data_IF_111926121036
#
_entry.id   IF_111926121036
#
_cell.length_a   1.000
_cell.length_b   1.000
_cell.length_c   1.000
_cell.angle_alpha   90.00
_cell.angle_beta   90.00
_cell.angle_gamma   90.00
#
_symmetry.space_group_name_H-M   'P 1'
#
loop_
_entity.id
_entity.type
_entity.pdbx_description
1 polymer ?
#
# COMPACT_ATOMS: atom_id res chain seq x y z
N UNK A 1 -34.62 -2.80 6.45
CA UNK A 1 -34.87 -1.59 6.81
C UNK A 1 -34.79 -0.55 6.03
N UNK A 2 -35.75 0.52 6.42
CA UNK A 2 -35.46 2.11 5.89
C UNK A 2 -34.67 3.08 6.20
N UNK A 3 -33.86 3.43 6.07
CA UNK A 3 -32.91 4.26 6.84
C UNK A 3 -32.46 5.63 5.88
N UNK A 4 -32.43 6.84 6.21
CA UNK A 4 -31.82 7.68 5.67
C UNK A 4 -30.00 8.08 5.93
N UNK A 5 -29.35 8.18 5.15
CA UNK A 5 -27.90 8.14 5.68
C UNK A 5 -27.91 9.32 4.74
N UNK A 6 -26.33 10.41 5.54
CA UNK A 6 -25.76 11.12 4.62
C UNK A 6 -24.47 10.68 3.90
N UNK A 7 -24.44 10.97 2.64
CA UNK A 7 -23.42 10.25 1.61
C UNK A 7 -22.22 11.39 1.73
N UNK A 8 -21.03 11.63 2.13
CA UNK A 8 -20.28 12.70 1.66
C UNK A 8 -19.75 12.42 -0.24
N UNK A 9 -19.37 13.88 -0.67
CA UNK A 9 -19.80 14.26 -1.79
C UNK A 9 -18.25 13.71 -2.63
N UNK A 10 -17.47 13.15 -2.28
CA UNK A 10 -16.84 12.02 -2.60
C UNK A 10 -16.99 10.58 -2.96
N UNK A 11 -17.78 10.10 -1.90
CA UNK A 11 -18.54 8.90 -1.97
C UNK A 11 -19.64 8.88 -3.03
N UNK A 12 -20.20 10.09 -2.92
CA UNK A 12 -21.49 9.97 -3.76
C UNK A 12 -21.39 10.22 -5.48
N UNK A 13 -19.82 10.79 -5.63
CA UNK A 13 -19.24 10.91 -6.50
C UNK A 13 -19.08 9.80 -7.27
N UNK A 14 -18.17 8.87 -6.50
CA UNK A 14 -18.00 7.28 -6.77
C UNK A 14 -18.97 6.61 -7.19
N UNK A 15 -20.24 6.46 -6.26
CA UNK A 15 -21.46 5.86 -6.48
C UNK A 15 -22.00 5.87 -7.77
N UNK A 16 -22.25 7.53 -8.22
CA UNK A 16 -22.82 7.51 -9.72
C UNK A 16 -22.00 7.39 -10.64
N UNK A 17 -20.46 6.68 -10.44
CA UNK A 17 -19.77 6.60 -11.64
C UNK A 17 -19.44 5.21 -11.69
N UNK A 18 -19.74 4.12 -10.24
CA UNK A 18 -20.38 2.57 -10.20
C UNK A 18 -21.22 2.51 -11.05
N UNK A 19 -22.47 3.02 -10.69
CA UNK A 19 -23.76 2.97 -11.30
C UNK A 19 -24.02 3.26 -12.82
N UNK A 20 -23.43 4.38 -13.38
CA UNK A 20 -23.30 4.36 -14.80
C UNK A 20 -22.35 3.01 -15.67
N UNK A 21 -21.44 2.81 -14.65
CA UNK A 21 -20.60 1.11 -15.58
C UNK A 21 -21.42 0.22 -15.18
N UNK A 22 -21.99 -0.20 -14.03
CA UNK A 22 -22.84 -1.18 -13.98
C UNK A 22 -24.10 -1.56 -14.64
N UNK A 23 -24.81 -0.25 -14.57
CA UNK A 23 -26.31 -0.19 -14.67
C UNK A 23 -27.50 -1.07 -13.88
N UNK A 24 -26.79 -0.55 -12.76
CA UNK A 24 -27.43 -1.37 -11.26
C UNK A 24 -28.30 0.20 -10.45
N UNK A 25 -29.21 -0.36 -9.67
CA UNK A 25 -29.86 0.22 -9.29
C UNK A 25 -29.13 1.22 -7.54
N UNK A 26 -29.17 2.07 -7.29
CA UNK A 26 -28.39 3.01 -6.33
C UNK A 26 -28.96 1.81 -5.19
N UNK A 27 -29.46 1.68 -5.05
CA UNK A 27 -29.67 0.82 -3.72
C UNK A 27 -29.20 -0.65 -3.24
N UNK A 28 -29.15 -1.46 -4.90
CA UNK A 28 -28.39 -2.62 -4.64
C UNK A 28 -26.90 -2.32 -4.98
N UNK A 29 -26.70 -1.41 -5.14
CA UNK A 29 -25.03 -1.10 -5.16
C UNK A 29 -24.43 0.04 -3.88
N UNK A 30 -25.54 0.16 -2.96
CA UNK A 30 -25.22 1.15 -1.90
C UNK A 30 -25.36 -0.68 -0.28
N UNK A 31 -26.22 -0.91 -0.76
CA UNK A 31 -26.29 -2.47 -0.06
C UNK A 31 -24.80 -3.33 -0.30
N UNK A 32 -24.21 -3.58 -1.64
CA UNK A 32 -23.44 -4.58 -1.73
C UNK A 32 -22.19 -3.78 -1.09
N UNK A 33 -21.97 -2.72 -1.43
CA UNK A 33 -20.87 -1.88 -0.81
C UNK A 33 -20.72 -1.63 0.50
N UNK A 34 -21.72 -1.16 1.21
CA UNK A 34 -21.90 -1.94 2.60
C UNK A 34 -21.67 -3.29 3.11
N UNK A 35 -22.26 -3.83 2.72
CA UNK A 35 -21.79 -5.33 2.92
C UNK A 35 -20.46 -5.85 2.79
N UNK A 36 -19.75 -5.48 2.12
CA UNK A 36 -18.23 -5.80 1.80
C UNK A 36 -17.66 -4.67 2.53
N UNK A 37 -18.23 -3.71 2.80
CA UNK A 37 -16.91 -3.00 3.49
C UNK A 37 -17.64 -3.15 5.19
N UNK A 38 -18.53 -3.20 5.88
CA UNK A 38 -18.84 -3.95 6.94
C UNK A 38 -17.86 -5.46 7.49
N UNK A 39 -17.91 -6.36 6.15
CA UNK A 39 -17.26 -7.37 6.37
C UNK A 39 -15.71 -7.47 6.33
N UNK A 40 -14.95 -6.33 5.75
CA UNK A 40 -13.94 -5.65 5.61
C UNK A 40 -13.30 -5.33 7.14
N UNK A 41 -14.18 -4.46 7.57
CA UNK A 41 -14.13 -3.67 9.06
C UNK A 41 -13.62 -4.91 9.99
N UNK A 42 -15.05 -5.59 9.83
CA UNK A 42 -15.38 -6.71 10.79
C UNK A 42 -13.92 -7.42 10.94
N UNK A 43 -13.49 -8.19 9.53
CA UNK A 43 -12.51 -9.20 8.91
C UNK A 43 -11.33 -9.03 10.47
N UNK A 44 -10.42 -9.27 11.14
CA UNK A 44 -9.37 -8.79 11.79
C UNK A 44 -8.29 -8.97 10.82
N UNK A 45 -7.65 -7.26 11.26
CA UNK A 45 -6.71 -7.06 10.05
C UNK A 45 -5.44 -8.50 10.56
N UNK A 46 -5.59 -9.10 8.92
CA UNK A 46 -4.40 -10.27 9.11
C UNK A 46 -3.27 -9.29 9.43
N UNK A 47 -2.51 -10.26 10.49
CA UNK A 47 -1.18 -9.26 10.99
C UNK A 47 -0.22 -9.25 9.26
N UNK A 48 -0.41 -8.47 8.78
CA UNK A 48 1.32 -8.45 7.90
C UNK A 48 2.51 -9.05 8.67
N UNK A 49 2.77 -10.40 7.94
CA UNK A 49 3.88 -10.45 8.44
C UNK A 49 4.80 -9.52 8.18
N UNK A 50 5.56 -9.22 9.38
CA UNK A 50 6.85 -8.81 9.04
C UNK A 50 7.59 -9.08 7.61
N UNK A 51 7.81 -8.30 6.43
CA UNK A 51 8.82 -8.77 5.75
C UNK A 51 10.11 -8.58 6.09
N UNK A 52 10.72 -10.02 5.92
CA UNK A 52 12.10 -9.85 6.26
C UNK A 52 12.90 -10.32 5.35
N UNK A 53 14.14 -9.29 5.12
CA UNK A 53 14.88 -9.69 3.66
C UNK A 53 15.77 -10.96 4.36
N UNK A 54 16.02 -11.73 3.43
CA UNK A 54 17.00 -12.79 3.90
C UNK A 54 18.35 -12.28 3.85
N UNK A 55 19.25 -12.54 4.60
CA UNK A 55 20.68 -12.10 5.20
C UNK A 55 21.54 -13.15 4.10
N UNK A 56 22.18 -12.58 3.08
CA UNK A 56 23.25 -13.32 2.56
C UNK A 56 24.49 -13.06 2.86
N UNK A 57 25.97 -14.22 2.59
CA UNK A 57 26.58 -13.55 3.09
C UNK A 57 27.55 -13.15 1.77
N UNK A 58 27.84 -12.10 1.87
CA UNK A 58 28.78 -10.91 0.69
C UNK A 58 30.13 -11.13 1.18
N UNK A 59 30.90 -12.10 2.14
CA UNK A 59 32.15 -12.39 1.94
C UNK A 59 32.63 -11.43 3.51
N UNK A 60 34.04 -10.85 3.31
CA UNK A 60 34.74 -10.50 4.00
C UNK A 60 34.62 -9.07 3.43
N UNK A 61 34.74 -7.54 4.24
CA UNK A 61 34.96 -6.36 3.64
C UNK A 61 36.29 -6.15 3.39
N UNK A 62 36.22 -5.46 2.01
CA UNK A 62 38.03 -5.54 1.44
C UNK A 62 38.60 -4.04 1.22
N UNK A 63 37.74 -3.16 2.28
CA UNK A 63 37.89 -1.98 2.68
C UNK A 63 37.94 -1.68 4.33
N UNK A 64 38.56 -0.61 4.46
CA UNK A 64 39.16 -0.41 6.14
C UNK A 64 37.41 -0.37 7.11
N UNK A 65 36.50 -0.16 6.04
CA UNK A 65 35.13 0.50 7.21
C UNK A 65 34.36 0.61 6.16
N UNK A 66 32.87 1.27 6.66
CA UNK A 66 32.02 1.49 5.62
C UNK A 66 31.16 2.46 6.29
N UNK A 67 32.27 3.70 7.32
CA UNK A 67 31.56 4.30 8.81
C UNK A 67 31.01 5.93 7.83
N UNK A 68 32.22 5.52 6.84
CA UNK A 68 32.59 7.16 6.20
C UNK A 68 32.50 6.83 4.42
N UNK A 69 30.76 6.35 3.92
CA UNK A 69 30.28 6.44 3.04
C UNK A 69 30.94 7.10 1.63
N UNK A 70 31.60 8.75 1.68
CA UNK A 70 32.23 9.06 0.67
C UNK A 70 33.57 8.46 0.14
N UNK A 71 34.59 7.75 1.48
CA UNK A 71 35.63 7.41 1.43
C UNK A 71 35.62 6.02 0.52
N UNK A 72 34.65 5.09 1.29
CA UNK A 72 33.69 4.07 0.80
C UNK A 72 33.57 3.77 -0.88
N UNK A 73 33.14 5.14 -1.41
CA UNK A 73 32.69 4.67 -2.53
C UNK A 73 33.88 5.37 -3.50
N UNK A 74 34.37 6.06 -2.91
CA UNK A 74 36.03 6.47 -3.37
C UNK A 74 36.93 5.56 -4.33
N UNK A 75 36.96 4.27 -3.28
CA UNK A 75 37.80 3.15 -2.69
C UNK A 75 37.23 2.43 -4.33
N UNK A 76 35.90 2.37 -4.13
CA UNK A 76 35.07 1.12 -4.65
C UNK A 76 35.03 1.85 -6.59
N UNK A 77 34.97 2.95 -6.69
CA UNK A 77 34.50 3.41 -7.64
C UNK A 77 35.92 3.98 -8.46
N UNK A 78 36.77 3.95 -7.91
CA UNK A 78 38.22 5.42 -7.87
C UNK A 78 37.86 6.39 -7.92
N UNK A 79 39.52 7.45 -7.35
CA UNK A 79 39.04 8.63 -7.69
C UNK A 79 39.22 9.59 -8.59
N UNK A 80 39.43 9.12 -9.91
CA UNK A 80 38.14 9.67 -11.05
C UNK A 80 36.77 9.54 -11.17
N UNK A 81 36.22 8.52 -10.63
CA UNK A 81 34.74 8.77 -10.70
C UNK A 81 34.19 10.48 -10.47
N UNK A 82 33.37 10.63 -11.41
CA UNK A 82 32.29 11.98 -11.41
C UNK A 82 30.96 11.85 -11.26
#
# INVERSE_FOLDING_TARGET
>A
MRTTLTIDDDVAAVLERLRKSRDASLKDLINEALRRGLKDMSSRTKRRERLQTRAVALGQLRIAGLDDIGEALTIAEGEAYK
#
